data_IF_480531035388
#
_entry.id   IF_480531035388
#
_cell.length_a   1.000
_cell.length_b   1.000
_cell.length_c   1.000
_cell.angle_alpha   90.00
_cell.angle_beta   90.00
_cell.angle_gamma   90.00
#
_symmetry.space_group_name_H-M   'P 1'
#
loop_
_entity.id
_entity.type
_entity.pdbx_description
1 polymer ?
#
# COMPACT_ATOMS: atom_id res chain seq x y z
N UNK A 1 -2.60 23.64 1.36
CA UNK A 1 -3.48 23.18 2.21
C UNK A 1 -3.61 21.92 1.53
N UNK A 2 -2.87 20.69 2.07
CA UNK A 2 -2.78 19.28 1.43
C UNK A 2 -3.72 18.48 1.95
N UNK A 3 -4.24 17.99 1.27
CA UNK A 3 -5.14 16.34 2.04
C UNK A 3 -5.11 15.39 1.84
N UNK A 4 -3.98 14.77 2.76
CA UNK A 4 -3.65 13.35 2.70
C UNK A 4 -5.52 12.52 2.77
N UNK A 5 -5.16 12.05 1.29
CA UNK A 5 -6.45 10.69 2.02
C UNK A 5 -5.98 9.37 2.76
N UNK A 6 -6.85 9.36 3.94
CA UNK A 6 -6.56 8.55 4.52
C UNK A 6 -7.80 7.81 4.92
N UNK A 7 -7.80 6.58 4.51
CA UNK A 7 -9.14 5.75 4.69
C UNK A 7 -9.94 5.36 6.02
N UNK A 8 -10.87 5.86 6.32
CA UNK A 8 -11.53 5.28 7.14
C UNK A 8 -12.96 4.18 7.40
N UNK A 9 -12.80 3.74 8.54
CA UNK A 9 -13.85 2.61 8.97
C UNK A 9 -15.13 3.29 9.97
N UNK A 10 -16.35 3.41 8.89
CA UNK A 10 -17.30 4.41 9.13
C UNK A 10 -18.10 3.87 10.79
N UNK A 11 -18.63 4.97 11.57
CA UNK A 11 -18.86 4.72 12.62
C UNK A 11 -20.11 5.93 12.87
N UNK A 12 -21.37 5.58 13.13
CA UNK A 12 -22.28 6.67 13.38
C UNK A 12 -22.59 6.79 14.43
N UNK A 13 -22.40 7.67 15.46
CA UNK A 13 -23.18 7.46 16.57
C UNK A 13 -24.51 8.22 16.54
N UNK A 14 -25.48 7.09 16.89
CA UNK A 14 -26.81 7.23 16.89
C UNK A 14 -27.58 8.14 18.41
N UNK A 15 -28.19 9.39 18.32
CA UNK A 15 -28.33 10.10 19.61
C UNK A 15 -29.97 10.25 19.69
N UNK A 16 -30.20 10.08 20.70
CA UNK A 16 -31.12 10.32 21.19
C UNK A 16 -31.68 11.00 22.51
N UNK A 17 -31.98 11.61 22.88
CA UNK A 17 -32.06 11.76 24.63
C UNK A 17 -32.54 11.65 25.40
N UNK A 18 -32.59 11.23 26.75
CA UNK A 18 -33.63 11.55 27.73
C UNK A 18 -32.94 11.77 28.84
N UNK A 19 -33.85 13.47 29.29
CA UNK A 19 -33.95 13.55 31.12
C UNK A 19 -32.94 14.76 31.50
N UNK A 20 -33.06 15.63 31.55
CA UNK A 20 -32.06 16.51 32.43
C UNK A 20 -32.43 15.89 34.48
N UNK A 21 -31.46 16.15 35.04
CA UNK A 21 -31.51 17.18 36.19
C UNK A 21 -30.07 17.60 36.79
N UNK A 22 -30.43 18.99 37.28
CA UNK A 22 -29.12 19.74 37.30
C UNK A 22 -28.15 19.62 38.58
N UNK A 23 -26.80 19.93 38.89
CA UNK A 23 -26.07 20.19 39.90
C UNK A 23 -25.05 21.21 39.67
N UNK A 24 -25.00 22.05 40.31
CA UNK A 24 -24.10 23.75 40.02
C UNK A 24 -22.77 23.16 40.36
N UNK A 25 -21.54 24.31 39.64
CA UNK A 25 -20.87 24.70 40.14
C UNK A 25 -19.77 24.56 38.71
N UNK A 26 -18.65 26.32 38.37
CA UNK A 26 -18.89 27.74 38.85
C UNK A 26 -18.02 28.41 37.61
N UNK A 27 -17.89 29.26 37.70
CA UNK A 27 -17.04 30.35 36.95
C UNK A 27 -15.42 30.01 36.84
N UNK A 28 -14.93 30.68 36.20
CA UNK A 28 -14.93 31.82 35.01
C UNK A 28 -13.62 30.77 34.36
N UNK A 29 -12.79 31.52 33.19
CA UNK A 29 -13.13 32.97 31.96
C UNK A 29 -11.95 32.46 30.97
N UNK A 30 -11.64 33.38 29.71
CA UNK A 30 -12.54 34.70 29.37
C UNK A 30 -11.70 34.75 27.45
N UNK A 31 -12.37 34.85 26.39
CA UNK A 31 -12.00 35.66 25.64
C UNK A 31 -11.31 35.39 24.36
N UNK A 32 -10.60 35.12 23.08
CA UNK A 32 -11.86 36.38 22.51
C UNK A 32 -12.60 35.49 21.07
N UNK A 33 -13.31 36.20 20.77
CA UNK A 33 -14.05 35.94 19.18
C UNK A 33 -13.33 36.92 18.00
N UNK A 34 -13.23 36.29 16.89
CA UNK A 34 -13.68 36.90 15.76
C UNK A 34 -14.11 36.17 14.84
N UNK A 35 -15.43 36.88 13.64
CA UNK A 35 -16.46 36.47 12.67
C UNK A 35 -16.41 36.97 11.36
N UNK A 36 -16.00 35.76 10.48
CA UNK A 36 -17.09 35.89 9.67
C UNK A 36 -16.23 37.17 8.59
N UNK A 37 -16.93 36.75 6.89
CA UNK A 37 -17.19 36.04 6.09
C UNK A 37 -16.27 35.67 4.82
N UNK A 38 -16.12 35.10 4.26
CA UNK A 38 -15.91 35.04 2.34
C UNK A 38 -16.24 33.23 2.38
N UNK A 39 -17.47 33.28 0.96
CA UNK A 39 -17.91 32.22 -0.06
C UNK A 39 -16.66 31.90 -0.56
N UNK A 40 -15.65 31.17 -0.57
CA UNK A 40 -14.69 30.55 -1.71
C UNK A 40 -15.78 28.93 -2.38
N UNK A 41 -15.90 29.17 -3.45
CA UNK A 41 -16.27 28.22 -4.14
C UNK A 41 -15.34 27.08 -4.80
N UNK A 42 -14.88 26.36 -4.02
CA UNK A 42 -13.60 25.07 -3.90
C UNK A 42 -14.28 23.72 -4.74
N UNK A 43 -13.81 23.86 -6.09
CA UNK A 43 -14.35 22.62 -6.95
C UNK A 43 -13.18 21.76 -6.25
N UNK A 44 -13.93 20.71 -5.55
CA UNK A 44 -13.36 19.42 -5.46
C UNK A 44 -13.74 18.39 -6.49
N UNK A 45 -12.36 18.01 -6.89
CA UNK A 45 -12.49 16.45 -8.01
C UNK A 45 -12.22 15.17 -6.79
N UNK A 46 -12.97 14.16 -6.16
CA UNK A 46 -13.00 13.39 -5.10
C UNK A 46 -13.46 12.11 -6.36
N UNK A 47 -12.30 11.70 -6.68
CA UNK A 47 -12.11 10.18 -7.40
C UNK A 47 -11.54 9.49 -6.13
N UNK A 48 -12.39 8.13 -6.01
CA UNK A 48 -11.67 7.21 -5.21
C UNK A 48 -12.55 6.00 -5.57
N UNK A 49 -11.64 5.04 -5.99
CA UNK A 49 -11.31 3.84 -7.01
C UNK A 49 -11.09 2.47 -6.10
N UNK A 50 -11.63 1.53 -5.83
CA UNK A 50 -11.70 0.01 -5.95
C UNK A 50 -10.67 -0.55 -5.73
N UNK A 51 -10.76 -1.33 -4.83
CA UNK A 51 -9.93 -2.96 -5.02
C UNK A 51 -10.41 -3.78 -5.26
N UNK A 52 -9.71 -4.61 -6.43
CA UNK A 52 -10.65 -5.89 -6.80
C UNK A 52 -10.13 -6.99 -6.31
N UNK A 53 -11.02 -7.76 -5.35
CA UNK A 53 -11.00 -9.10 -4.48
C UNK A 53 -10.96 -10.11 -5.74
N UNK A 54 -9.60 -11.16 -5.01
CA UNK A 54 -9.65 -12.43 -5.73
C UNK A 54 -9.58 -13.50 -4.76
N UNK A 55 -9.85 -14.40 -5.64
CA UNK A 55 -10.62 -15.95 -5.03
C UNK A 55 -9.65 -16.64 -3.98
N UNK A 56 -10.34 -16.98 -3.06
CA UNK A 56 -10.08 -17.08 -1.46
C UNK A 56 -10.02 -18.98 -0.96
N UNK A 57 -8.87 -18.98 -0.48
CA UNK A 57 -8.91 -20.29 0.46
C UNK A 57 -10.25 -20.83 1.39
N UNK A 58 -10.79 -22.28 1.70
CA UNK A 58 -11.48 -22.27 2.15
C UNK A 58 -10.76 -22.58 3.54
N UNK A 59 -9.80 -22.57 3.94
CA UNK A 59 -9.92 -21.71 5.17
C UNK A 59 -10.19 -20.70 5.54
N UNK A 60 -9.84 -19.53 5.16
CA UNK A 60 -10.51 -18.06 5.06
C UNK A 60 -12.08 -18.20 4.47
N UNK A 61 -12.58 -18.98 3.42
CA UNK A 61 -14.38 -19.19 3.92
C UNK A 61 -14.57 -19.50 4.90
N UNK A 62 -14.17 -20.65 5.52
CA UNK A 62 -14.92 -21.20 6.87
C UNK A 62 -14.75 -20.19 7.66
N UNK A 63 -13.42 -19.63 8.15
CA UNK A 63 -13.06 -18.27 9.19
C UNK A 63 -14.69 -17.36 8.75
N UNK A 64 -14.82 -16.41 7.65
CA UNK A 64 -15.55 -15.80 6.99
C UNK A 64 -17.12 -16.35 7.36
N UNK A 65 -17.25 -17.42 7.00
CA UNK A 65 -18.60 -18.32 7.52
C UNK A 65 -18.98 -18.04 8.77
N UNK A 66 -18.07 -18.31 10.21
CA UNK A 66 -18.66 -17.81 11.64
C UNK A 66 -19.31 -16.31 11.48
N UNK A 67 -18.90 -15.38 10.91
CA UNK A 67 -19.40 -14.16 10.82
C UNK A 67 -20.73 -14.54 10.08
N UNK A 68 -21.59 -14.99 9.61
CA UNK A 68 -22.51 -15.18 8.97
C UNK A 68 -23.65 -16.25 9.40
N UNK A 69 -23.92 -16.51 10.55
CA UNK A 69 -24.74 -17.31 11.13
C UNK A 69 -26.14 -16.88 11.55
N UNK A 70 -26.67 -16.40 10.17
CA UNK A 70 -28.04 -16.27 10.02
C UNK A 70 -28.84 -15.46 8.99
N UNK A 71 -29.02 -16.39 7.81
CA UNK A 71 -30.46 -16.35 7.00
C UNK A 71 -30.42 -17.78 6.60
N UNK A 72 -32.47 -17.79 6.17
CA UNK A 72 -32.95 -19.61 5.84
C UNK A 72 -32.31 -19.08 4.53
N UNK A 73 -32.52 -20.61 3.41
CA UNK A 73 -32.30 -20.66 1.93
C UNK A 73 -33.77 -20.20 1.80
N UNK A 74 -33.54 -19.11 0.38
CA UNK A 74 -34.48 -19.16 -0.72
C UNK A 74 -33.85 -19.16 -1.87
N UNK A 75 -34.42 -20.18 -2.55
CA UNK A 75 -34.55 -20.46 -4.20
C UNK A 75 -35.20 -19.59 -4.65
N UNK A 76 -34.65 -18.28 -5.42
CA UNK A 76 -35.81 -17.62 -6.82
C UNK A 76 -35.02 -17.55 -7.77
N UNK A 77 -35.60 -18.37 -8.97
CA UNK A 77 -35.26 -18.34 -10.46
C UNK A 77 -35.85 -17.13 -10.62
N UNK A 78 -34.86 -16.22 -11.49
CA UNK A 78 -35.80 -14.99 -12.52
C UNK A 78 -34.57 -15.21 -14.00
N UNK A 79 -35.64 -15.30 -15.02
CA UNK A 79 -34.25 -15.46 -16.11
C UNK A 79 -35.37 -13.69 -16.91
N UNK A 80 -34.88 -13.42 -17.24
CA UNK A 80 -34.65 -11.98 -18.23
C UNK A 80 -33.62 -11.81 -18.92
N UNK A 81 -34.09 -12.04 -20.22
CA UNK A 81 -32.77 -11.48 -21.41
C UNK A 81 -33.27 -10.06 -21.43
N UNK A 82 -31.66 -9.37 -22.29
CA UNK A 82 -31.61 -8.36 -22.85
C UNK A 82 -30.75 -8.56 -23.78
N UNK A 83 -31.36 -7.43 -25.14
CA UNK A 83 -30.87 -7.29 -26.13
C UNK A 83 -29.56 -7.07 -26.10
N UNK A 84 -28.89 -6.89 -27.44
CA UNK A 84 -27.23 -6.60 -27.43
C UNK A 84 -27.39 -5.46 -27.89
N UNK A 85 -26.14 -4.76 -27.10
CA UNK A 85 -25.49 -3.00 -27.44
C UNK A 85 -24.13 -3.23 -28.34
N UNK A 86 -24.10 -2.42 -29.20
CA UNK A 86 -23.26 -2.45 -30.31
C UNK A 86 -21.21 -2.12 -29.10
N UNK A 87 -20.65 -2.07 -30.10
CA UNK A 87 -18.86 -2.40 -29.87
C UNK A 87 -18.99 -0.93 -30.62
N UNK A 88 -17.76 0.06 -29.49
CA UNK A 88 -17.79 1.45 -29.77
C UNK A 88 -16.50 1.71 -28.94
N UNK A 89 -15.39 1.91 -28.88
CA UNK A 89 -14.58 2.73 -28.48
C UNK A 89 -14.68 4.20 -28.60
N UNK A 90 -14.75 4.95 -28.05
CA UNK A 90 -14.38 7.00 -28.25
C UNK A 90 -14.36 7.21 -26.85
N UNK A 91 -12.43 6.95 -26.62
CA UNK A 91 -12.08 8.07 -25.63
C UNK A 91 -12.76 9.51 -26.22
N UNK A 92 -12.98 10.30 -24.83
CA UNK A 92 -12.95 11.34 -24.86
C UNK A 92 -12.10 12.35 -23.90
N UNK A 93 -11.37 12.87 -24.35
CA UNK A 93 -10.09 13.77 -23.98
C UNK A 93 -10.72 15.39 -23.77
N UNK A 94 -10.94 16.16 -22.62
CA UNK A 94 -11.10 17.28 -22.36
C UNK A 94 -9.75 18.20 -22.17
N UNK A 95 -9.50 19.10 -23.27
CA UNK A 95 -9.23 20.51 -23.60
C UNK A 95 -9.85 21.26 -22.64
N UNK A 96 -9.41 21.69 -21.54
CA UNK A 96 -9.90 22.83 -20.84
C UNK A 96 -8.99 24.12 -20.91
N UNK A 97 -9.32 25.02 -21.07
CA UNK A 97 -8.34 26.24 -20.66
C UNK A 97 -9.46 27.22 -19.25
N UNK A 98 -8.68 27.65 -18.46
CA UNK A 98 -9.04 28.19 -17.67
C UNK A 98 -8.11 29.73 -17.11
N UNK A 99 -9.28 30.36 -17.59
CA UNK A 99 -8.52 31.83 -16.83
C UNK A 99 -8.93 32.33 -15.23
N UNK A 100 -7.83 31.90 -14.59
CA UNK A 100 -7.60 32.22 -13.13
C UNK A 100 -6.85 33.00 -12.65
N UNK A 101 -7.20 34.03 -11.86
CA UNK A 101 -6.54 34.75 -11.56
C UNK A 101 -5.61 34.15 -10.03
N UNK A 102 -4.42 34.62 -9.98
CA UNK A 102 -3.24 34.41 -8.38
C UNK A 102 -3.37 32.67 -8.47
N UNK A 103 -3.53 31.61 -10.03
CA UNK A 103 -2.86 30.66 -9.46
C UNK A 103 -1.00 30.96 -9.61
N UNK A 104 -0.48 30.38 -8.37
CA UNK A 104 0.90 30.33 -8.17
C UNK A 104 1.22 29.62 -9.27
N UNK A 105 2.48 30.13 -10.01
CA UNK A 105 3.07 29.36 -11.01
C UNK A 105 3.27 27.74 -10.85
N UNK A 106 3.04 26.56 -11.76
CA UNK A 106 3.47 25.43 -12.14
C UNK A 106 4.60 25.54 -11.23
N UNK A 107 5.77 25.03 -10.15
CA UNK A 107 6.90 24.65 -10.29
C UNK A 107 7.51 23.60 -11.86
N UNK A 108 8.18 24.47 -12.49
CA UNK A 108 9.05 23.55 -13.70
C UNK A 108 9.44 22.71 -13.42
N UNK A 109 9.64 21.65 -14.30
CA UNK A 109 9.86 20.18 -14.75
C UNK A 109 11.20 20.34 -14.88
N UNK A 110 12.16 19.59 -14.44
CA UNK A 110 13.48 19.81 -14.03
C UNK A 110 13.79 19.10 -15.39
N UNK A 111 15.19 20.07 -16.51
CA UNK A 111 15.36 19.55 -17.83
C UNK A 111 15.56 18.22 -17.68
N UNK A 112 15.05 17.58 -19.49
CA UNK A 112 15.29 15.94 -19.13
C UNK A 112 17.11 16.43 -19.79
N UNK A 113 17.55 15.29 -18.86
CA UNK A 113 19.28 15.48 -18.96
C UNK A 113 19.50 14.30 -20.04
N UNK A 114 20.30 14.57 -20.75
CA UNK A 114 20.65 13.64 -22.59
C UNK A 114 21.83 12.35 -21.51
N UNK A 115 21.50 11.21 -21.75
CA UNK A 115 21.95 10.08 -22.14
C UNK A 115 20.73 9.22 -20.76
N UNK A 116 20.32 9.92 -20.09
CA UNK A 116 18.86 9.18 -19.19
C UNK A 116 18.08 8.22 -19.87
N UNK A 117 18.38 7.05 -19.55
CA UNK A 117 17.36 5.76 -20.02
C UNK A 117 15.79 6.28 -19.56
N UNK A 118 15.17 6.78 -20.46
CA UNK A 118 13.72 6.86 -20.19
C UNK A 118 13.00 5.54 -19.73
N UNK A 119 12.10 4.83 -18.95
CA UNK A 119 11.37 3.97 -19.50
C UNK A 119 9.83 4.15 -18.60
N UNK A 120 8.59 3.79 -19.34
CA UNK A 120 7.37 4.23 -18.84
C UNK A 120 7.11 3.62 -17.09
N UNK A 121 6.78 3.96 -16.54
CA UNK A 121 6.03 3.80 -14.92
C UNK A 121 5.05 2.31 -15.52
N UNK A 122 5.01 0.83 -14.77
CA UNK A 122 4.12 0.30 -14.66
C UNK A 122 2.79 0.38 -14.65
N UNK A 123 1.72 0.08 -14.85
CA UNK A 123 0.15 0.48 -14.85
C UNK A 123 -0.19 0.18 -13.28
N UNK A 124 0.74 -0.78 -12.50
CA UNK A 124 0.17 -1.11 -10.94
C UNK A 124 0.84 0.27 -10.04
N UNK A 125 1.85 0.68 -10.41
CA UNK A 125 2.72 1.52 -10.33
C UNK A 125 2.39 2.97 -10.04
N UNK A 126 2.12 3.16 -11.27
CA UNK A 126 1.58 4.89 -11.97
C UNK A 126 -0.38 5.34 -11.14
N UNK A 127 -0.54 4.33 -10.44
CA UNK A 127 -1.70 3.98 -9.49
C UNK A 127 -1.77 5.70 -8.50
N UNK A 128 -3.14 6.01 -8.15
CA UNK A 128 -3.05 7.27 -7.68
C UNK A 128 -2.84 7.00 -5.60
N UNK A 129 -3.23 5.95 -5.20
CA UNK A 129 -3.00 5.72 -4.36
C UNK A 129 -1.17 5.54 -4.32
N UNK A 130 -0.47 4.49 -4.70
CA UNK A 130 0.95 4.65 -5.00
C UNK A 130 1.77 5.93 -5.03
N UNK A 131 1.38 7.22 -5.51
CA UNK A 131 1.11 8.96 -5.54
C UNK A 131 0.84 9.34 -4.45
N UNK A 132 0.56 8.91 -3.31
CA UNK A 132 0.11 9.59 -2.46
C UNK A 132 0.54 8.72 -0.97
N UNK A 133 1.61 7.49 -1.11
CA UNK A 133 1.84 6.43 -0.17
C UNK A 133 3.29 7.26 -0.23
N UNK A 134 4.01 7.68 0.29
CA UNK A 134 5.56 7.77 1.43
C UNK A 134 5.78 7.01 2.19
N UNK A 135 6.70 5.98 2.08
CA UNK A 135 6.85 5.28 3.76
C UNK A 135 8.59 5.69 3.82
N UNK A 136 8.39 5.56 5.41
CA UNK A 136 9.59 5.62 6.57
C UNK A 136 9.50 3.94 7.33
N UNK A 137 10.51 3.35 6.93
CA UNK A 137 11.03 1.78 7.21
C UNK A 137 12.39 2.06 8.55
N UNK A 138 11.71 1.81 9.82
CA UNK A 138 12.82 2.25 10.56
C UNK A 138 13.36 1.12 11.51
N UNK A 139 14.68 1.18 11.14
CA UNK A 139 15.46 0.12 11.87
C UNK A 139 16.01 0.19 12.89
N UNK A 140 16.45 -0.65 14.30
CA UNK A 140 16.94 -0.39 15.28
C UNK A 140 18.16 -1.02 15.10
N UNK A 141 19.35 -1.26 15.55
CA UNK A 141 20.12 -2.18 15.70
C UNK A 141 20.97 -1.73 17.51
N UNK A 142 21.36 -2.90 17.86
CA UNK A 142 21.96 -2.55 19.50
C UNK A 142 23.15 -2.59 19.61
N UNK A 143 23.67 -2.54 17.76
CA UNK A 143 25.27 -2.18 17.74
C UNK A 143 25.87 -1.10 17.17
N UNK A 144 26.75 -0.52 17.04
CA UNK A 144 27.15 0.63 16.42
C UNK A 144 27.57 0.14 14.97
N UNK A 145 26.70 -0.04 13.97
CA UNK A 145 26.63 0.07 12.42
C UNK A 145 27.81 1.23 11.70
N UNK A 146 28.54 0.74 10.92
CA UNK A 146 30.26 1.35 10.21
C UNK A 146 28.80 2.33 8.86
N UNK A 147 28.85 3.67 9.26
CA UNK A 147 27.61 4.08 7.96
C UNK A 147 27.85 4.61 6.90
N UNK A 148 29.74 4.29 6.85
CA UNK A 148 30.05 4.44 5.50
C UNK A 148 30.05 3.25 4.51
N UNK A 149 30.27 2.28 5.38
CA UNK A 149 29.95 0.73 4.82
C UNK A 149 28.17 0.50 4.05
N UNK A 150 28.00 0.97 4.93
CA UNK A 150 26.15 0.92 4.88
C UNK A 150 25.63 2.07 3.72
N UNK A 151 26.55 2.81 3.34
CA UNK A 151 26.40 4.18 2.45
C UNK A 151 26.86 2.72 1.06
N UNK A 152 28.22 2.91 0.92
CA UNK A 152 28.82 2.06 -0.50
C UNK A 152 28.41 1.29 -0.85
N UNK A 153 27.95 -0.07 0.12
CA UNK A 153 27.33 -1.23 -0.43
C UNK A 153 25.67 -0.35 -0.85
N UNK A 154 25.25 0.01 -0.74
CA UNK A 154 23.71 0.34 -1.02
C UNK A 154 24.27 0.89 -2.42
N UNK A 155 24.70 1.77 -2.39
CA UNK A 155 25.64 2.25 -3.90
C UNK A 155 25.70 1.67 -4.56
N UNK A 156 26.94 0.72 -4.30
CA UNK A 156 27.00 -0.50 -5.12
C UNK A 156 25.80 -1.74 -5.25
N UNK A 157 24.71 -1.34 -5.02
CA UNK A 157 23.38 -2.43 -5.68
C UNK A 157 23.00 -1.85 -6.12
N UNK A 158 22.87 -0.23 -6.22
CA UNK A 158 22.17 0.62 -7.57
C UNK A 158 23.72 0.14 -9.05
N UNK A 159 24.50 -0.13 -9.09
CA UNK A 159 25.55 -0.35 -9.99
C UNK A 159 24.82 -1.96 -11.10
N UNK A 160 24.54 -2.73 -9.70
CA UNK A 160 24.76 -4.40 -10.42
C UNK A 160 23.11 -4.29 -11.13
N UNK A 161 23.29 -4.28 -12.31
CA UNK A 161 22.32 -4.40 -13.36
C UNK A 161 21.22 -3.80 -13.34
N UNK A 162 20.16 -4.28 -13.77
CA UNK A 162 18.91 -3.77 -13.48
C UNK A 162 18.68 -3.01 -12.45
N UNK A 163 18.86 -3.06 -11.14
CA UNK A 163 19.38 -2.89 -9.90
C UNK A 163 19.47 -1.29 -10.06
N UNK A 164 19.54 -0.18 -10.34
CA UNK A 164 19.90 0.97 -10.91
C UNK A 164 17.92 1.65 -10.94
N UNK A 165 17.59 0.81 -11.43
CA UNK A 165 15.77 1.43 -11.95
C UNK A 165 15.51 2.48 -10.23
N UNK A 166 16.20 1.81 -9.03
CA UNK A 166 15.77 2.50 -7.49
C UNK A 166 16.74 3.69 -7.67
N UNK A 167 17.47 3.95 -8.70
CA UNK A 167 18.07 5.16 -8.28
C UNK A 167 18.01 6.19 -9.32
N UNK A 168 16.66 5.68 -9.85
CA UNK A 168 15.56 6.61 -10.98
C UNK A 168 15.01 7.77 -10.79
N UNK A 169 14.32 8.67 -11.67
CA UNK A 169 13.84 9.81 -11.17
C UNK A 169 12.45 9.97 -11.64
N UNK A 170 11.22 10.28 -10.15
CA UNK A 170 10.07 10.24 -11.25
C UNK A 170 9.74 11.46 -12.24
N UNK A 171 8.88 11.18 -13.21
CA UNK A 171 8.68 12.04 -13.97
C UNK A 171 7.07 12.18 -14.53
N UNK A 172 6.75 13.26 -15.33
CA UNK A 172 5.44 13.48 -16.24
C UNK A 172 5.54 13.11 -17.40
N UNK A 173 5.27 12.22 -18.19
CA UNK A 173 5.00 12.25 -19.54
C UNK A 173 4.27 13.26 -20.15
N UNK A 174 4.25 13.50 -21.96
CA UNK A 174 3.42 14.28 -22.50
C UNK A 174 1.86 13.56 -22.02
N UNK A 175 1.38 12.23 -21.37
CA UNK A 175 0.25 12.13 -21.62
C UNK A 175 -0.30 12.28 -20.24
N UNK A 176 0.47 12.56 -19.52
CA UNK A 176 0.58 12.96 -17.84
C UNK A 176 0.49 11.63 -16.96
N UNK A 177 1.19 10.60 -17.28
CA UNK A 177 1.63 9.49 -16.97
C UNK A 177 2.75 9.77 -16.17
N UNK A 178 2.90 8.12 -15.01
CA UNK A 178 4.69 8.86 -14.76
C UNK A 178 6.02 7.89 -15.38
N UNK A 179 6.93 8.43 -15.79
CA UNK A 179 7.89 8.17 -16.72
C UNK A 179 8.87 8.12 -14.96
N UNK A 180 10.22 6.31 -15.25
CA UNK A 180 11.16 6.72 -14.97
C UNK A 180 12.18 7.11 -15.53
N UNK A 181 13.64 8.32 -15.20
CA UNK A 181 13.98 8.71 -15.88
C UNK A 181 15.23 8.24 -15.11
N UNK A 182 16.12 7.44 -15.50
CA UNK A 182 17.30 6.51 -14.93
C UNK A 182 18.30 6.97 -15.61
N UNK A 183 19.52 7.61 -14.39
CA UNK A 183 20.51 7.90 -14.82
C UNK A 183 21.60 6.67 -15.29
N UNK A 184 22.55 6.84 -15.99
CA UNK A 184 23.87 6.40 -16.35
C UNK A 184 24.51 5.74 -15.25
N UNK A 185 24.99 6.86 -14.60
CA UNK A 185 25.44 6.52 -13.96
C UNK A 185 25.48 7.20 -12.52
N UNK A 186 25.70 6.89 -11.07
CA UNK A 186 25.56 8.09 -9.95
C UNK A 186 26.62 8.91 -9.43
N UNK A 187 26.58 10.18 -9.24
CA UNK A 187 27.30 11.33 -8.63
C UNK A 187 26.70 11.79 -7.45
N UNK A 188 28.00 12.88 -6.86
CA UNK A 188 27.54 13.62 -5.80
C UNK A 188 26.28 14.64 -5.85
N UNK A 189 26.29 15.20 -7.04
CA UNK A 189 24.81 15.71 -7.99
C UNK A 189 23.30 14.94 -7.90
N UNK A 190 24.17 13.80 -8.63
CA UNK A 190 22.70 13.24 -8.90
C UNK A 190 22.71 11.49 -8.61
N UNK A 191 22.54 11.54 -7.13
CA UNK A 191 22.78 10.26 -6.49
C UNK A 191 21.68 9.25 -6.66
N UNK A 192 22.00 8.39 -6.48
CA UNK A 192 20.88 7.12 -6.32
C UNK A 192 19.92 6.90 -5.40
N UNK A 193 20.61 7.30 -4.06
CA UNK A 193 19.88 7.42 -2.67
C UNK A 193 20.28 8.88 -2.18
N UNK A 194 19.50 9.06 -1.66
CA UNK A 194 19.48 10.51 -0.59
C UNK A 194 20.20 10.15 0.65
N UNK A 195 21.58 10.45 0.81
CA UNK A 195 22.19 9.81 2.02
C UNK A 195 22.21 10.88 3.21
N UNK A 196 21.74 10.91 4.65
CA UNK A 196 22.12 11.60 5.84
C UNK A 196 22.65 10.50 6.82
N UNK A 197 23.74 11.04 7.56
CA UNK A 197 24.37 10.46 8.57
C UNK A 197 24.46 11.43 9.47
N UNK A 198 23.90 11.06 10.98
CA UNK A 198 24.45 12.26 12.04
C UNK A 198 24.91 11.38 13.22
N UNK A 199 25.78 11.42 13.65
CA UNK A 199 26.82 11.08 14.98
C UNK A 199 26.58 11.88 16.26
N UNK A 200 25.82 10.59 17.01
CA UNK A 200 25.79 11.45 18.43
C UNK A 200 26.70 10.65 19.39
N UNK A 201 27.45 11.97 20.08
CA UNK A 201 28.02 11.64 21.15
C UNK A 201 27.27 10.77 23.08
N UNK A 202 25.95 10.71 22.74
CA UNK A 202 25.68 10.16 24.03
C UNK A 202 24.98 8.35 23.47
N UNK A 203 24.56 7.91 24.35
CA UNK A 203 23.83 6.62 24.32
C UNK A 203 22.41 6.82 23.96
N UNK A 204 21.20 5.87 23.04
CA UNK A 204 20.25 5.74 22.25
C UNK A 204 19.12 5.92 23.24
N UNK A 205 19.62 5.46 24.51
CA UNK A 205 18.33 5.74 25.89
C UNK A 205 18.74 7.31 26.05
N UNK A 206 19.31 8.30 25.35
CA UNK A 206 19.20 9.52 26.07
C UNK A 206 18.70 10.73 24.90
N UNK A 207 18.21 9.95 23.91
CA UNK A 207 18.33 10.38 22.53
C UNK A 207 16.70 10.85 22.42
N UNK A 208 15.88 11.75 22.38
CA UNK A 208 14.64 12.06 22.69
C UNK A 208 13.25 11.19 21.56
N UNK A 209 13.43 10.68 20.56
CA UNK A 209 12.73 10.28 19.87
C UNK A 209 13.58 8.75 19.62
N UNK A 210 14.83 8.21 19.60
CA UNK A 210 15.40 6.92 19.11
C UNK A 210 14.87 6.05 20.71
N UNK A 211 15.46 6.87 21.93
CA UNK A 211 14.92 6.01 22.49
C UNK A 211 13.47 5.53 23.41
N UNK A 212 12.50 6.06 22.54
CA UNK A 212 11.35 5.73 22.62
C UNK A 212 10.36 4.36 21.60
N UNK A 213 11.80 4.48 20.77
CA UNK A 213 11.45 3.22 19.62
C UNK A 213 11.14 1.69 20.82
N UNK A 214 10.41 0.97 20.11
CA UNK A 214 10.28 -0.20 20.35
C UNK A 214 11.36 -1.33 20.67
N UNK A 215 11.29 -2.27 21.02
CA UNK A 215 12.52 -3.63 21.40
C UNK A 215 11.76 -4.63 21.27
N UNK A 216 12.45 -5.50 20.52
CA UNK A 216 12.02 -6.92 20.75
C UNK A 216 11.95 -7.49 22.21
N UNK A 217 12.72 -7.43 22.74
CA UNK A 217 12.66 -7.44 24.42
C UNK A 217 11.50 -7.29 25.04
N UNK A 218 10.67 -6.56 24.70
CA UNK A 218 9.59 -5.47 24.98
C UNK A 218 8.65 -6.05 25.87
N UNK A 219 8.32 -6.12 26.96
CA UNK A 219 6.54 -6.51 27.31
C UNK A 219 5.29 -6.02 26.61
N UNK A 220 4.31 -7.00 25.94
CA UNK A 220 3.08 -6.43 25.45
C UNK A 220 2.83 -5.19 25.89
N UNK A 221 2.89 -3.82 25.21
CA UNK A 221 3.31 -2.77 24.89
C UNK A 221 2.28 -2.10 23.91
N UNK A 222 1.91 -0.75 23.97
CA UNK A 222 0.89 -0.20 22.89
C UNK A 222 1.89 1.46 22.98
N UNK A 223 2.64 1.42 21.78
CA UNK A 223 3.85 2.88 21.42
C UNK A 223 2.54 3.57 21.30
N UNK A 224 3.36 5.11 21.07
CA UNK A 224 3.14 6.18 20.16
C UNK A 224 2.74 5.73 18.63
N UNK A 225 1.86 7.25 18.20
CA UNK A 225 2.26 7.25 16.40
C UNK A 225 3.62 7.16 15.87
N UNK A 226 3.43 6.12 15.57
CA UNK A 226 4.71 5.63 14.28
C UNK A 226 5.16 7.30 13.30
N UNK A 227 4.47 8.05 13.04
CA UNK A 227 4.77 9.34 12.11
C UNK A 227 5.58 10.17 13.58
N UNK A 228 5.58 10.17 14.39
CA UNK A 228 5.75 10.99 15.68
C UNK A 228 8.14 10.65 15.70
N UNK A 229 8.09 9.74 14.73
CA UNK A 229 9.52 9.24 14.34
C UNK A 229 10.38 9.42 13.20
N UNK A 230 9.10 10.09 12.59
CA UNK A 230 9.61 11.22 11.08
C UNK A 230 10.90 11.87 11.12
N UNK A 231 11.20 12.64 12.19
CA UNK A 231 12.10 12.98 12.21
C UNK A 231 13.52 12.31 12.75
N UNK A 232 13.34 11.01 12.09
CA UNK A 232 14.45 10.55 11.90
C UNK A 232 14.74 9.69 10.50
N UNK A 233 13.68 9.84 9.64
CA UNK A 233 14.13 9.76 8.36
C UNK A 233 15.23 11.08 7.80
N UNK A 234 14.83 10.89 6.49
CA UNK A 234 15.82 11.84 5.20
C UNK A 234 15.60 13.57 5.72
N UNK A 235 15.91 14.50 5.84
CA UNK A 235 15.48 15.49 5.91
C UNK A 235 15.17 16.60 4.34
N UNK A 236 15.99 15.70 3.81
CA UNK A 236 15.60 16.40 2.07
C UNK A 236 14.88 15.34 1.30
N UNK A 237 14.36 14.42 2.33
CA UNK A 237 13.33 13.47 1.01
C UNK A 237 12.26 14.02 1.06
N UNK A 238 11.40 13.89 -0.50
CA UNK A 238 10.44 14.60 -0.40
C UNK A 238 9.14 13.95 -0.16
N UNK A 239 8.08 14.81 0.81
CA UNK A 239 7.07 14.66 1.14
C UNK A 239 5.71 14.20 0.26
N UNK A 240 5.55 14.32 -0.90
CA UNK A 240 5.07 14.70 -1.87
C UNK A 240 5.45 13.80 -3.36
N UNK A 241 4.60 13.54 -3.96
CA UNK A 241 4.96 13.02 -5.76
C UNK A 241 5.22 14.37 -6.34
N UNK A 242 4.56 15.82 -5.99
CA UNK A 242 5.37 16.87 -6.45
C UNK A 242 7.06 17.54 -6.25
N UNK A 243 7.18 16.66 -4.96
CA UNK A 243 8.44 16.92 -4.54
C UNK A 243 8.71 16.13 -5.15
N UNK A 244 8.94 15.11 -5.83
CA UNK A 244 9.75 13.78 -6.88
C UNK A 244 10.01 14.86 -8.08
N UNK A 245 8.50 15.22 -8.84
CA UNK A 245 8.13 15.44 -9.98
C UNK A 245 8.73 16.76 -10.24
N UNK A 246 9.09 17.33 -9.54
CA UNK A 246 10.18 19.17 -9.80
C UNK A 246 11.61 19.09 -8.70
N UNK A 247 11.72 18.06 -7.94
CA UNK A 247 13.11 18.08 -8.31
C UNK A 247 13.99 16.65 -8.91
N UNK A 248 15.61 17.17 -8.91
CA UNK A 248 16.05 15.65 -9.15
C UNK A 248 16.53 14.79 -8.37
N UNK A 249 15.90 14.27 -7.37
CA UNK A 249 15.51 13.92 -6.21
C UNK A 249 15.78 12.37 -6.43
N UNK A 250 16.80 11.20 -5.92
CA UNK A 250 15.70 9.80 -6.41
C UNK A 250 14.67 9.35 -5.31
N UNK A 251 13.68 8.30 -5.77
CA UNK A 251 12.61 7.87 -5.09
C UNK A 251 12.84 7.50 -3.48
N UNK A 252 14.12 7.10 -3.48
CA UNK A 252 14.78 6.48 -2.14
C UNK A 252 15.95 7.17 -1.42
N UNK A 253 15.69 7.03 0.20
CA UNK A 253 16.88 7.87 1.03
C UNK A 253 17.02 6.88 2.24
N UNK A 254 18.12 7.07 2.21
CA UNK A 254 18.29 6.42 3.72
C UNK A 254 18.94 7.77 4.68
N UNK A 255 18.86 7.91 5.74
CA UNK A 255 18.98 8.68 7.22
C UNK A 255 19.58 7.46 8.62
N UNK A 256 20.94 7.41 8.43
CA UNK A 256 21.44 6.92 9.42
C UNK A 256 21.99 7.90 10.60
N UNK A 257 21.31 7.02 12.41
CA UNK A 257 21.74 7.91 13.49
C UNK A 257 22.74 7.15 14.18
N UNK A 258 23.61 7.60 14.37
CA UNK A 258 24.62 6.72 15.03
C UNK A 258 25.04 7.37 16.53
N UNK A 259 24.86 6.25 17.65
CA UNK A 259 25.69 6.44 18.68
C UNK A 259 26.48 5.53 19.77
N UNK A 260 26.62 5.98 20.58
CA UNK A 260 27.12 5.31 21.58
C UNK A 260 27.31 3.70 22.07
N UNK A 261 26.01 3.05 21.78
CA UNK A 261 25.72 1.68 22.19
C UNK A 261 24.32 1.47 21.31
N UNK A 262 23.94 2.06 19.68
CA UNK A 262 23.42 1.59 18.62
C UNK A 262 23.19 2.52 17.71
N UNK A 263 22.52 1.87 16.39
CA UNK A 263 22.44 3.09 15.15
C UNK A 263 20.85 2.04 15.02
N UNK A 264 20.18 3.47 14.29
CA UNK A 264 18.95 3.99 13.73
C UNK A 264 19.21 3.84 12.22
N UNK A 265 19.00 3.25 11.34
CA UNK A 265 18.46 3.06 10.31
C UNK A 265 16.88 3.41 9.13
N UNK A 266 17.24 4.12 8.78
CA UNK A 266 15.82 4.95 8.56
C UNK A 266 15.92 4.70 6.77
N UNK A 267 14.81 3.65 6.05
CA UNK A 267 14.97 4.17 4.33
C UNK A 267 13.60 5.00 4.30
N UNK A 268 13.78 5.62 3.24
CA UNK A 268 12.41 6.06 3.17
C UNK A 268 12.05 6.48 1.55
N UNK A 269 11.31 5.95 1.38
CA UNK A 269 10.57 6.10 -0.51
C UNK A 269 9.28 6.32 -0.71
N UNK A 270 9.27 6.38 -2.11
CA UNK A 270 7.79 6.57 -2.53
C UNK A 270 7.20 5.24 -2.87
N UNK A 271 6.00 4.99 -2.78
CA UNK A 271 5.06 3.76 -2.86
C UNK A 271 4.93 2.87 -4.65
N UNK A 272 5.37 4.10 -5.62
CA UNK A 272 5.64 4.00 -6.63
C UNK A 272 6.72 3.14 -7.43
N UNK A 273 7.83 3.01 -6.33
CA UNK A 273 9.07 2.15 -6.58
C UNK A 273 8.85 0.45 -6.02
N UNK A 274 7.93 0.43 -4.76
CA UNK A 274 8.80 -0.51 -3.61
C UNK A 274 7.04 -0.63 -3.06
N UNK A 275 6.48 -1.93 -3.22
CA UNK A 275 6.27 -2.62 -1.81
C UNK A 275 6.56 -3.34 -1.17
N UNK A 276 5.90 -3.69 0.34
CA UNK A 276 6.78 -4.08 0.73
C UNK A 276 7.06 -5.66 0.29
N UNK A 277 6.93 -6.71 -0.37
CA UNK A 277 7.39 -7.75 -1.03
C UNK A 277 8.54 -6.90 -1.85
N UNK A 278 9.00 -6.12 -2.32
CA UNK A 278 9.94 -5.60 -3.28
C UNK A 278 10.62 -5.05 -1.74
N UNK A 279 10.57 -4.33 -1.36
CA UNK A 279 11.11 -3.77 -0.21
C UNK A 279 12.04 -4.86 0.99
N UNK A 280 11.08 -6.12 0.90
CA UNK A 280 12.12 -7.13 1.90
C UNK A 280 13.14 -7.37 0.52
N UNK A 281 12.95 -7.76 -0.93
CA UNK A 281 14.31 -7.75 -2.10
C UNK A 281 15.16 -7.20 -1.96
N UNK A 282 14.91 -5.72 -1.74
CA UNK A 282 15.97 -5.16 -1.89
C UNK A 282 16.86 -5.46 -0.41
N UNK A 283 16.40 -5.40 0.43
CA UNK A 283 17.03 -5.98 1.96
C UNK A 283 17.92 -7.01 1.65
N UNK A 284 17.29 -8.27 1.23
CA UNK A 284 17.85 -9.07 0.69
C UNK A 284 19.40 -8.67 -0.45
N UNK A 285 18.82 -8.21 -1.43
CA UNK A 285 19.94 -7.85 -2.21
C UNK A 285 21.17 -7.08 -1.28
N UNK A 286 20.78 -6.30 -0.97
CA UNK A 286 21.46 -5.37 -0.50
C UNK A 286 22.56 -5.81 0.82
N UNK A 287 21.91 -6.82 1.97
CA UNK A 287 23.07 -7.64 2.84
C UNK A 287 23.72 -8.42 1.77
N UNK A 288 23.41 -9.13 0.77
CA UNK A 288 24.22 -9.72 -0.12
C UNK A 288 25.66 -9.00 -0.21
N UNK A 289 25.35 -7.53 -0.90
CA UNK A 289 26.67 -7.11 -0.72
C UNK A 289 27.32 -6.67 0.33
N UNK A 290 26.70 -5.98 1.28
CA UNK A 290 27.61 -6.42 2.53
C UNK A 290 28.09 -7.22 3.21
N UNK A 291 27.95 -8.16 2.56
CA UNK A 291 28.32 -9.45 3.04
C UNK A 291 29.57 -10.07 1.89
N UNK A 292 29.58 -9.36 1.01
CA UNK A 292 30.87 -9.49 -0.10
C UNK A 292 30.03 -10.58 -1.04
N UNK A 293 28.61 -10.81 -1.66
CA UNK A 293 28.19 -11.80 -2.03
C UNK A 293 27.53 -11.45 -3.05
N UNK A 294 27.87 -10.64 -4.04
CA UNK A 294 27.46 -10.12 -5.21
C UNK A 294 26.45 -10.94 -6.19
N UNK A 295 27.29 -12.47 -6.33
CA UNK A 295 26.78 -13.41 -6.91
C UNK A 295 25.41 -13.43 -6.67
N UNK A 296 25.01 -13.79 -4.98
CA UNK A 296 23.14 -13.74 -4.90
C UNK A 296 22.47 -13.40 -4.75
N UNK A 297 23.00 -12.31 -5.70
CA UNK A 297 22.08 -11.03 -5.85
C UNK A 297 20.78 -11.33 -7.02
N UNK A 298 19.73 -11.47 -6.79
CA UNK A 298 18.35 -11.85 -7.86
C UNK A 298 18.68 -10.97 -8.73
N UNK A 299 18.33 -11.07 -10.03
CA UNK A 299 18.16 -10.12 -11.50
C UNK A 299 16.81 -9.15 -10.44
N UNK A 300 16.84 -8.12 -11.09
CA UNK A 300 15.50 -7.56 -11.22
C UNK A 300 14.65 -7.33 -11.64
N UNK A 301 13.10 -8.42 -11.83
CA UNK A 301 12.41 -8.45 -12.88
C UNK A 301 11.97 -7.06 -12.95
N UNK A 302 10.50 -7.01 -14.71
CA UNK A 302 10.03 -5.73 -14.21
C UNK A 302 11.05 -4.56 -14.59
N UNK A 303 12.25 -4.18 -15.02
CA UNK A 303 12.67 -3.21 -15.34
C UNK A 303 12.20 -2.41 -16.75
N UNK A 304 11.88 -3.06 -17.67
CA UNK A 304 11.49 -2.13 -18.93
C UNK A 304 10.15 -3.00 -19.16
N UNK A 305 10.21 -4.08 -19.38
CA UNK A 305 8.17 -4.46 -19.57
C UNK A 305 7.93 -5.04 -18.12
N UNK A 306 6.55 -4.93 -17.90
CA UNK A 306 5.70 -5.43 -17.04
C UNK A 306 5.51 -7.11 -16.99
N UNK A 307 5.71 -8.00 -16.37
CA UNK A 307 5.09 -9.22 -16.80
C UNK A 307 3.70 -9.30 -16.17
N UNK A 308 3.39 -8.30 -16.01
CA UNK A 308 1.51 -8.23 -15.51
C UNK A 308 0.88 -7.92 -16.51
N UNK A 309 1.37 -6.89 -17.41
CA UNK A 309 0.87 -6.88 -18.96
C UNK A 309 0.49 -7.80 -19.61
N UNK A 310 1.09 -8.05 -19.75
CA UNK A 310 1.27 -9.99 -20.60
C UNK A 310 0.20 -11.12 -19.84
N UNK A 311 -0.63 -10.22 -19.09
CA UNK A 311 -1.46 -11.02 -18.39
C UNK A 311 -2.95 -10.41 -19.03
N UNK A 312 -2.85 -9.16 -19.35
CA UNK A 312 -4.26 -8.70 -19.89
C UNK A 312 -4.68 -9.16 -21.33
N UNK A 313 -5.54 -8.97 -21.08
CA UNK A 313 -6.93 -9.30 -21.76
C UNK A 313 -7.17 -11.40 -22.51
N UNK A 314 -6.26 -11.94 -21.45
CA UNK A 314 -6.43 -13.07 -21.81
C UNK A 314 -7.26 -13.75 -21.28
N UNK A 315 -8.00 -13.81 -20.29
CA UNK A 315 -9.50 -13.99 -19.44
C UNK A 315 -10.58 -12.95 -20.05
N UNK A 316 -11.77 -13.34 -20.37
CA UNK A 316 -13.01 -12.43 -21.02
C UNK A 316 -13.01 -11.33 -19.49
N UNK A 317 -13.26 -10.31 -19.53
CA UNK A 317 -13.84 -9.37 -18.27
C UNK A 317 -15.24 -10.31 -17.87
N UNK A 318 -15.46 -11.24 -16.62
CA UNK A 318 -16.61 -11.67 -15.89
C UNK A 318 -16.73 -10.06 -15.21
N UNK A 319 -18.22 -10.14 -14.71
CA UNK A 319 -18.70 -9.42 -13.93
C UNK A 319 -18.13 -9.82 -12.33
N UNK A 320 -17.86 -8.48 -11.76
CA UNK A 320 -16.86 -8.35 -10.22
C UNK A 320 -18.03 -8.92 -9.70
N UNK A 321 -17.47 -9.97 -8.93
CA UNK A 321 -17.88 -10.42 -7.34
C UNK A 321 -18.80 -9.15 -6.73
N UNK A 322 -18.45 -7.82 -6.39
CA UNK A 322 -18.74 -6.73 -5.91
C UNK A 322 -19.52 -5.43 -6.74
N UNK A 323 -19.43 -6.34 -7.64
CA UNK A 323 -20.30 -5.42 -8.85
C UNK A 323 -21.77 -5.40 -8.25
N UNK A 324 -22.58 -5.94 -8.24
CA UNK A 324 -24.10 -5.82 -7.69
C UNK A 324 -24.14 -5.13 -6.04
N UNK A 325 -22.85 -4.60 -5.24
CA UNK A 325 -22.43 -4.12 -4.43
C UNK A 325 -21.75 -2.24 -4.65
N UNK A 326 -21.59 -2.28 -5.65
CA UNK A 326 -21.36 -0.48 -6.47
C UNK A 326 -21.86 0.19 -6.22
N UNK A 327 -21.60 1.08 -5.11
CA UNK A 327 -22.21 2.56 -4.54
C UNK A 327 -22.74 3.31 -5.83
N UNK A 328 -24.30 3.65 -5.71
CA UNK A 328 -24.18 4.36 -6.46
C UNK A 328 -24.19 5.57 -6.39
N UNK A 329 -24.58 6.58 -7.70
CA UNK A 329 -24.48 8.12 -7.93
C UNK A 329 -24.23 8.31 -6.63
N UNK A 330 -25.59 8.54 -5.78
CA UNK A 330 -26.56 9.05 -4.42
C UNK A 330 -25.96 8.46 -3.37
N UNK A 331 -25.59 6.69 -3.38
CA UNK A 331 -25.06 6.42 -2.46
C UNK A 331 -23.52 6.94 -2.29
N UNK A 332 -22.56 6.86 -3.32
CA UNK A 332 -21.57 8.04 -3.14
C UNK A 332 -21.35 9.17 -2.81
N UNK A 333 -22.29 10.22 -3.04
CA UNK A 333 -22.96 11.45 -2.89
C UNK A 333 -22.76 11.67 -1.46
N UNK A 334 -23.72 10.36 -0.77
CA UNK A 334 -23.98 10.45 0.63
C UNK A 334 -22.55 9.66 2.01
N UNK A 335 -22.15 8.33 0.69
CA UNK A 335 -20.90 8.22 2.16
C UNK A 335 -20.02 9.95 1.88
N UNK A 336 -19.84 10.83 0.77
CA UNK A 336 -18.78 11.85 0.72
C UNK A 336 -19.11 12.78 2.08
N UNK A 337 -20.60 13.06 1.91
CA UNK A 337 -21.00 13.45 3.10
C UNK A 337 -20.87 12.67 4.53
N UNK A 338 -21.35 11.85 4.61
CA UNK A 338 -21.07 11.40 5.84
C UNK A 338 -19.12 11.13 6.51
N UNK A 339 -18.28 10.93 5.23
CA UNK A 339 -16.72 10.98 5.26
C UNK A 339 -16.76 12.77 5.78
N UNK A 340 -17.15 14.02 4.94
CA UNK A 340 -16.73 14.90 5.18
C UNK A 340 -17.31 15.74 7.07
N UNK A 341 -18.53 14.82 7.07
CA UNK A 341 -19.47 15.00 8.60
C UNK A 341 -18.25 14.32 10.00
N UNK A 342 -17.83 13.36 8.93
CA UNK A 342 -16.84 12.45 9.98
C UNK A 342 -15.39 12.86 10.56
N UNK A 343 -15.17 13.89 9.43
CA UNK A 343 -13.75 14.22 9.56
C UNK A 343 -13.62 15.49 10.14
N UNK A 344 -14.82 16.66 10.28
CA UNK A 344 -15.52 17.35 11.29
C UNK A 344 -15.60 17.60 12.36
N UNK A 345 -16.53 16.59 12.86
CA UNK A 345 -17.36 16.02 14.02
C UNK A 345 -16.10 15.24 14.54
N UNK A 346 -15.57 14.55 14.28
CA UNK A 346 -14.03 13.87 14.74
C UNK A 346 -12.95 13.92 14.32
N UNK A 347 -12.29 15.36 14.25
CA UNK A 347 -11.29 14.96 13.92
C UNK A 347 -9.75 14.58 14.40
N UNK A 348 -10.04 14.20 15.74
CA UNK A 348 -8.71 13.68 16.61
C UNK A 348 -8.91 11.76 16.19
N UNK A 349 -7.99 11.33 15.13
CA UNK A 349 -7.78 10.11 14.56
C UNK A 349 -6.63 10.12 15.64
N UNK A 350 -6.01 9.09 16.17
CA UNK A 350 -4.82 8.71 16.83
C UNK A 350 -4.27 7.51 16.42
N UNK A 351 -2.96 7.47 15.31
CA UNK A 351 -2.46 5.94 15.42
C UNK A 351 -1.71 5.62 16.98
N UNK A 352 -1.40 4.39 17.04
CA UNK A 352 -0.22 3.33 18.16
C UNK A 352 0.01 1.81 17.32
N UNK A 353 1.54 2.15 17.46
CA UNK A 353 1.86 0.70 17.09
C UNK A 353 1.28 -0.13 18.45
N UNK A 354 0.86 -1.21 18.21
CA UNK A 354 0.78 -2.75 19.26
C UNK A 354 1.70 -3.72 18.88
N UNK A 355 2.52 -3.84 20.25
CA UNK A 355 3.32 -5.05 20.43
C UNK A 355 2.18 -6.55 20.97
N UNK A 356 2.16 -7.25 20.14
CA UNK A 356 1.51 -8.92 20.17
C UNK A 356 2.78 -9.62 20.23
N UNK A 357 2.57 -10.72 21.76
CA UNK A 357 4.02 -11.39 21.80
C UNK A 357 3.69 -12.48 20.83
N UNK A 358 4.49 -13.59 20.23
CA UNK A 358 4.91 -14.57 19.68
C UNK A 358 3.62 -15.58 20.27
N UNK A 359 3.91 -16.05 21.75
CA UNK A 359 2.86 -17.20 22.99
C UNK A 359 1.27 -16.86 22.72
N UNK A 360 1.48 -15.41 22.41
CA UNK A 360 -0.60 -15.45 22.45
C UNK A 360 -0.31 -15.72 21.33
N UNK A 361 0.01 -14.95 19.99
CA UNK A 361 -0.19 -15.57 18.37
C UNK A 361 -0.13 -17.39 18.50
N UNK A 362 0.73 -17.79 18.61
CA UNK A 362 0.77 -19.20 18.85
C UNK A 362 -0.90 -19.74 19.64
N UNK A 363 -0.82 -18.99 20.83
CA UNK A 363 -2.36 -19.98 21.99
C UNK A 363 -3.41 -19.44 20.51
N UNK A 364 -3.82 -18.35 20.46
CA UNK A 364 -4.64 -17.99 19.65
C UNK A 364 -4.95 -18.53 18.17
N UNK A 365 -3.48 -18.75 17.75
CA UNK A 365 -3.61 -20.08 16.38
C UNK A 365 -4.02 -21.15 16.87
N UNK A 366 -3.38 -21.81 18.04
CA UNK A 366 -3.86 -23.60 18.54
C UNK A 366 -5.56 -23.46 18.56
N UNK A 367 -6.15 -22.16 19.67
CA UNK A 367 -7.59 -22.61 19.31
C UNK A 367 -8.46 -22.23 18.38
N UNK A 368 -7.88 -21.24 17.68
CA UNK A 368 -8.53 -21.50 16.06
C UNK A 368 -8.26 -22.94 15.70
N UNK A 369 -7.07 -23.48 15.19
CA UNK A 369 -7.39 -24.62 14.54
C UNK A 369 -8.05 -25.54 15.33
N UNK A 370 -8.17 -25.36 16.85
CA UNK A 370 -8.98 -27.16 17.18
C UNK A 370 -10.46 -26.72 17.04
N UNK A 371 -10.84 -25.39 17.40
CA UNK A 371 -12.31 -25.19 17.00
C UNK A 371 -12.89 -25.29 15.52
N UNK A 372 -11.67 -25.19 14.56
CA UNK A 372 -12.03 -25.08 13.28
C UNK A 372 -11.98 -27.23 13.01
N UNK A 373 -11.33 -27.45 13.39
CA UNK A 373 -11.24 -28.98 13.12
C UNK A 373 -12.39 -29.71 14.00
N UNK A 374 -12.86 -29.36 15.45
CA UNK A 374 -14.32 -29.91 15.74
C UNK A 374 -15.72 -28.92 14.43
N UNK A 375 -15.73 -27.82 14.14
CA UNK A 375 -17.01 -27.76 13.00
C UNK A 375 -16.58 -28.29 11.44
N UNK A 376 -15.23 -28.87 11.61
CA UNK A 376 -15.02 -29.49 10.18
C UNK A 376 -15.32 -31.02 10.70
N UNK A 377 -15.82 -31.91 11.66
CA UNK A 377 -15.39 -33.01 12.33
C UNK A 377 -13.68 -33.77 11.62
N UNK A 378 -13.07 -33.19 11.19
CA UNK A 378 -11.67 -33.54 11.14
C UNK A 378 -10.89 -33.97 12.41
N UNK A 379 -9.43 -34.22 12.64
CA UNK A 379 -9.03 -35.11 13.55
C UNK A 379 -8.33 -33.64 13.74
N UNK A 380 -7.37 -32.65 12.18
CA UNK A 380 -6.65 -31.71 12.22
C UNK A 380 -7.39 -30.77 11.79
N UNK A 381 -7.04 -28.83 12.14
CA UNK A 381 -7.62 -28.07 11.98
C UNK A 381 -6.93 -27.73 10.56
N UNK A 382 -7.48 -26.52 9.80
CA UNK A 382 -6.71 -26.23 8.72
C UNK A 382 -5.64 -25.79 8.50
N UNK A 383 -4.81 -25.32 7.48
CA UNK A 383 -3.83 -24.10 7.44
C UNK A 383 -4.30 -23.07 8.18
N UNK A 384 -3.35 -22.24 8.93
CA UNK A 384 -3.51 -20.69 8.96
C UNK A 384 -1.68 -19.99 9.55
N UNK A 385 -1.75 -19.06 8.39
CA UNK A 385 -0.83 -18.21 8.91
C UNK A 385 -0.90 -17.46 10.52
N UNK A 386 0.04 -17.12 10.80
CA UNK A 386 0.01 -15.81 11.53
C UNK A 386 -0.52 -14.25 11.35
N UNK A 387 -0.63 -13.94 9.75
CA UNK A 387 -1.58 -13.09 9.83
C UNK A 387 -3.21 -13.28 9.68
N UNK A 388 -3.55 -14.73 9.11
CA UNK A 388 -5.19 -14.88 9.12
C UNK A 388 -5.41 -14.64 10.80
N UNK A 389 -4.74 -15.14 11.66
CA UNK A 389 -5.03 -14.53 13.25
C UNK A 389 -4.82 -13.88 13.89
N UNK A 390 -4.09 -12.93 13.59
CA UNK A 390 -4.04 -11.51 13.60
C UNK A 390 -4.49 -10.40 13.52
N UNK A 391 -5.06 -10.85 12.01
CA UNK A 391 -6.55 -9.73 11.29
C UNK A 391 -7.39 -10.44 11.77
N UNK A 392 -8.25 -11.44 11.85
CA UNK A 392 -9.14 -11.85 12.96
C UNK A 392 -9.30 -11.77 14.15
N UNK A 393 -8.69 -11.77 15.06
CA UNK A 393 -8.36 -11.35 16.29
C UNK A 393 -8.03 -9.75 16.52
N UNK A 394 -7.85 -8.90 15.79
CA UNK A 394 -7.80 -7.34 15.22
C UNK A 394 -9.12 -6.98 14.75
N UNK A 395 -9.95 -7.37 14.18
CA UNK A 395 -11.14 -7.39 13.61
C UNK A 395 -11.74 -7.32 14.73
N UNK A 396 -12.02 -8.62 15.18
CA UNK A 396 -12.84 -9.53 16.40
C UNK A 396 -13.19 -7.50 17.63
N UNK A 397 -11.82 -7.35 17.48
CA UNK A 397 -11.56 -6.54 18.88
C UNK A 397 -12.00 -5.63 18.67
N UNK A 398 -11.63 -4.68 17.11
CA UNK A 398 -12.30 -3.62 16.67
C UNK A 398 -13.94 -3.59 16.56
N UNK A 399 -14.62 -4.17 16.10
CA UNK A 399 -15.86 -4.80 16.04
C UNK A 399 -16.56 -4.45 17.50
N UNK A 400 -15.86 -5.38 18.47
CA UNK A 400 -16.79 -5.42 19.73
C UNK A 400 -16.48 -4.15 20.48
N UNK A 401 -15.55 -2.97 20.26
CA UNK A 401 -15.24 -1.77 20.63
C UNK A 401 -15.84 -0.73 20.24
N UNK A 402 -16.74 -1.32 18.90
CA UNK A 402 -17.62 -0.47 18.67
C UNK A 402 -19.20 -0.30 18.50
N UNK A 403 -20.00 0.47 19.39
CA UNK A 403 -21.09 0.40 19.19
C UNK A 403 -22.33 0.24 18.00
N UNK A 404 -21.97 -0.86 17.15
CA UNK A 404 -22.36 -1.35 16.07
C UNK A 404 -23.58 -1.77 16.49
N UNK A 405 -24.69 -2.05 15.59
CA UNK A 405 -25.70 -2.72 15.33
C UNK A 405 -25.65 -4.48 15.39
N UNK A 406 -25.75 -5.22 15.97
CA UNK A 406 -25.58 -6.75 15.49
C UNK A 406 -26.15 -6.94 13.88
N UNK A 407 -26.46 -6.42 13.35
CA UNK A 407 -27.05 -6.43 11.84
C UNK A 407 -26.10 -5.16 10.98
N UNK A 408 -25.25 -4.47 11.31
CA UNK A 408 -24.43 -3.45 10.56
C UNK A 408 -23.25 -4.88 9.74
N UNK A 409 -23.42 -4.50 8.30
CA UNK A 409 -22.31 -5.27 7.71
C UNK A 409 -20.75 -4.42 8.10
N UNK A 410 -20.02 -4.78 8.07
CA UNK A 410 -18.44 -4.09 8.56
C UNK A 410 -17.92 -4.87 6.93
N UNK A 411 -16.83 -4.00 6.50
CA UNK A 411 -16.05 -4.52 5.40
C UNK A 411 -14.57 -4.78 6.13
N UNK A 412 -14.35 -5.58 5.44
CA UNK A 412 -12.65 -6.31 6.00
C UNK A 412 -12.23 -6.28 5.13
N UNK A 413 -10.82 -5.68 4.54
CA UNK A 413 -9.63 -5.76 3.52
C UNK A 413 -8.98 -5.97 4.21
N UNK A 414 -8.02 -6.94 3.51
CA UNK A 414 -6.10 -7.41 3.68
C UNK A 414 -5.44 -7.22 2.28
N UNK A 415 -4.08 -7.15 2.29
CA UNK A 415 -4.02 -6.96 1.28
C UNK A 415 -2.92 -8.14 0.87
N UNK A 416 -2.68 -8.80 0.05
CA UNK A 416 -2.11 -10.15 -0.86
C UNK A 416 -1.14 -9.70 -1.32
N UNK A 417 0.10 -10.89 -1.93
CA UNK A 417 0.76 -10.92 -3.01
C UNK A 417 0.17 -11.93 -3.82
N UNK A 418 -0.12 -10.89 -5.07
CA UNK A 418 -0.34 -11.84 -6.16
C UNK A 418 0.79 -12.70 -7.07
N UNK A 419 1.89 -12.17 -6.58
CA UNK A 419 3.12 -12.97 -7.36
C UNK A 419 3.39 -14.24 -7.12
N UNK A 420 2.74 -14.82 -6.19
CA UNK A 420 2.83 -16.19 -6.08
C UNK A 420 1.80 -17.13 -6.53
N UNK A 421 0.59 -16.57 -7.13
CA UNK A 421 -0.37 -16.87 -8.13
C UNK A 421 0.13 -16.97 -9.40
N UNK A 422 1.20 -16.24 -10.06
CA UNK A 422 1.66 -16.02 -11.32
C UNK A 422 3.59 -16.47 -11.01
N UNK A 423 3.67 -17.58 -10.37
CA UNK A 423 5.60 -18.70 -10.48
C UNK A 423 5.75 -18.47 -11.88
N UNK A 424 4.92 -18.04 -12.42
CA UNK A 424 5.80 -18.44 -14.62
C UNK A 424 6.32 -17.33 -14.81
N UNK A 425 5.77 -16.07 -14.31
CA UNK A 425 6.11 -14.27 -14.30
C UNK A 425 6.82 -13.82 -13.56
N UNK A 426 6.16 -14.48 -11.91
CA UNK A 426 7.62 -14.19 -10.95
C UNK A 426 8.25 -15.35 -10.52
N UNK A 427 9.23 -16.04 -11.61
CA UNK A 427 10.28 -16.74 -10.79
C UNK A 427 10.60 -16.98 -9.42
N UNK A 428 10.55 -17.61 -8.26
CA UNK A 428 11.13 -17.40 -7.39
C UNK A 428 12.46 -17.25 -7.12
N UNK A 429 13.47 -16.58 -6.53
CA UNK A 429 14.67 -16.10 -6.81
C UNK A 429 15.74 -17.94 -6.57
N UNK A 430 16.23 -17.87 -7.72
CA UNK A 430 16.81 -19.54 -7.06
C UNK A 430 16.45 -20.81 -8.36
N UNK A 431 15.49 -20.10 -9.16
CA UNK A 431 14.98 -20.74 -9.98
C UNK A 431 15.05 -20.26 -11.42
N UNK A 432 15.75 -20.95 -12.34
CA UNK A 432 15.71 -20.06 -14.03
C UNK A 432 14.38 -20.43 -14.11
N UNK A 433 13.71 -19.08 -15.05
CA UNK A 433 12.75 -19.71 -15.77
C UNK A 433 13.14 -20.28 -17.35
N UNK A 434 12.23 -21.17 -17.18
CA UNK A 434 12.31 -21.74 -18.14
C UNK A 434 11.43 -21.55 -19.40
N UNK A 435 12.85 -21.38 -20.63
CA UNK A 435 12.38 -20.41 -21.48
C UNK A 435 12.30 -21.96 -22.50
N UNK A 436 10.20 -21.41 -22.37
CA UNK A 436 9.92 -23.17 -23.15
C UNK A 436 10.07 -22.31 -24.69
N UNK A 437 11.21 -22.97 -25.48
CA UNK A 437 11.17 -22.90 -26.57
C UNK A 437 10.53 -23.03 -27.84
N UNK A 438 10.42 -22.11 -28.71
CA UNK A 438 9.49 -22.06 -29.89
C UNK A 438 9.93 -22.70 -30.68
N UNK A 439 9.48 -24.47 -31.03
CA UNK A 439 9.86 -25.13 -31.75
C UNK A 439 8.89 -26.56 -32.31
N UNK A 440 8.68 -26.41 -33.38
CA UNK A 440 7.48 -27.67 -33.43
C UNK A 440 6.10 -27.74 -32.63
N UNK A 441 5.09 -27.19 -32.96
CA UNK A 441 4.44 -28.44 -33.69
C UNK A 441 3.13 -27.60 -34.54
N UNK A 442 3.49 -27.46 -35.95
CA UNK A 442 2.86 -27.75 -37.61
C UNK A 442 2.19 -28.76 -38.36
N UNK A 443 1.39 -29.17 -37.05
CA UNK A 443 0.36 -29.71 -37.75
C UNK A 443 -1.06 -29.70 -38.58
N UNK A 444 -1.42 -29.71 -39.60
CA UNK A 444 -2.64 -29.22 -39.90
C UNK A 444 -3.59 -30.32 -39.97
N UNK A 445 -4.47 -29.61 -39.53
CA UNK A 445 -5.64 -30.76 -39.42
C UNK A 445 -6.35 -31.51 -40.50
N UNK A 446 -6.36 -32.56 -40.96
CA UNK A 446 -6.56 -33.31 -42.15
C UNK A 446 -8.51 -32.89 -42.28
N UNK A 447 -8.94 -32.92 -43.26
CA UNK A 447 -10.53 -32.28 -43.26
C UNK A 447 -10.99 -33.82 -42.98
N UNK A 448 -12.31 -34.12 -41.88
CA UNK A 448 -13.13 -34.93 -41.79
C UNK A 448 -14.10 -34.64 -43.59
N UNK A 449 -14.26 -35.53 -44.24
CA UNK A 449 -15.17 -35.84 -45.47
C UNK A 449 -16.44 -36.34 -44.93
N UNK A 450 -17.36 -35.82 -45.85
CA UNK A 450 -18.37 -35.21 -45.07
C UNK A 450 -19.91 -36.48 -45.82
N UNK A 451 -19.80 -37.98 -45.94
CA UNK A 451 -20.26 -38.30 -46.48
C UNK A 451 -21.63 -38.92 -45.83
N UNK A 452 -22.94 -39.02 -46.38
CA UNK A 452 -24.53 -39.60 -45.96
C UNK A 452 -24.60 -40.22 -47.09
N UNK A 453 -25.36 -41.42 -47.13
CA UNK A 453 -25.79 -42.75 -48.21
C UNK A 453 -26.42 -44.13 -47.55
N UNK A 454 -27.02 -43.82 -46.76
CA UNK A 454 -28.29 -45.04 -46.35
C UNK A 454 -29.09 -44.32 -45.50
#
# INVERSE_FOLDING_TARGET
MTMLLRACLIVEPCTRPHHFCPGTLSRQSHLSEASCPVMGILRYHAQLVWFPTYQVDEGYVALLCRLNRSIRRRSVQFSVSLPAFPDGRKELSPQVSTMGLFSKAKPESPARVPGDEVVAMHYLDDQFHNKALLLDFISRFNDVLDPVKLKHSFERLLEIGDWRKLGGRIRLNEQGRLDWHIPQHYDDKRPGVLYHHVQHDQRIAVHPLASQLPRASSPPAIYQDPANFHGLAHPDHPISIEGFLYSDKPPIAMSIWSSKDATIVTMSWSHCLLDVIAHQSLFKAWTAVLAGREQDIPRLIGFKEDPVDTLAGRTPSHKDVLHDQLMSRLGFMIFVLYTVFEFVCFPKQEYRLISVPDWYIQKLKKQARDELAHERGSKEGPYLSDGDVLFAWWSQLTVSALPLSPTRTVYLGNVFDARGVFEHFFPAAGRPAVQQDRSDDTREPVAAENDRAS
#
